data_IF_731081090425
#
_entry.id   IF_731081090425
#
_cell.length_a   1.000
_cell.length_b   1.000
_cell.length_c   1.000
_cell.angle_alpha   90.00
_cell.angle_beta   90.00
_cell.angle_gamma   90.00
#
_symmetry.space_group_name_H-M   'P 1'
#
loop_
_entity.id
_entity.type
_entity.pdbx_description
1 polymer ?
#
# COMPACT_ATOMS: atom_id res chain seq x y z
N UNK A 1 -9.43 48.28 -2.21
CA UNK A 1 -9.33 46.42 -2.41
C UNK A 1 -8.17 46.58 -2.54
N UNK A 2 -7.52 46.22 -1.52
CA UNK A 2 -6.00 45.74 -1.81
C UNK A 2 -5.19 45.54 -0.86
N UNK A 3 -5.46 46.01 0.39
CA UNK A 3 -4.82 45.41 1.87
C UNK A 3 -4.20 44.05 2.51
N UNK A 4 -5.26 43.20 2.22
CA UNK A 4 -5.56 41.75 2.96
C UNK A 4 -4.96 41.17 2.65
N UNK A 5 -3.00 41.23 1.85
CA UNK A 5 -2.07 40.17 2.01
C UNK A 5 -1.14 40.47 2.79
N UNK A 6 -1.32 41.58 4.13
CA UNK A 6 -0.05 41.17 5.05
C UNK A 6 0.15 39.66 5.81
N UNK A 7 0.65 38.97 4.96
CA UNK A 7 1.06 37.34 5.81
C UNK A 7 1.89 37.71 7.16
N UNK A 8 1.50 37.44 7.86
CA UNK A 8 2.03 37.72 9.25
C UNK A 8 3.13 36.22 9.36
N UNK A 9 4.42 36.49 9.66
CA UNK A 9 5.41 35.21 9.98
C UNK A 9 4.90 33.92 10.50
N UNK A 10 3.98 34.44 11.28
CA UNK A 10 2.99 33.62 11.97
C UNK A 10 2.03 32.69 10.95
N UNK A 11 2.01 33.10 10.18
CA UNK A 11 0.74 32.44 8.68
C UNK A 11 1.79 31.90 8.36
N UNK A 12 2.87 32.41 7.25
CA UNK A 12 3.88 31.12 6.86
C UNK A 12 4.33 30.05 7.64
N UNK A 13 4.48 30.35 8.85
CA UNK A 13 4.83 29.40 9.79
C UNK A 13 3.66 28.29 10.24
N UNK A 14 2.54 28.97 10.22
CA UNK A 14 1.72 28.20 10.63
C UNK A 14 0.94 26.73 8.71
N UNK A 15 1.46 27.86 7.71
CA UNK A 15 1.06 27.02 6.09
C UNK A 15 2.37 25.87 6.41
N UNK A 16 3.48 25.83 6.95
CA UNK A 16 4.88 25.21 6.74
C UNK A 16 4.25 24.03 7.71
N UNK A 17 3.61 24.34 8.75
CA UNK A 17 3.78 22.99 9.96
C UNK A 17 2.33 22.23 9.37
N UNK A 18 1.49 22.83 8.54
CA UNK A 18 0.40 22.12 7.93
C UNK A 18 1.20 21.50 6.88
N UNK A 19 2.15 21.70 5.84
CA UNK A 19 2.54 21.26 4.79
C UNK A 19 3.23 19.83 5.63
N UNK A 20 3.72 20.20 6.30
CA UNK A 20 4.51 19.19 7.26
C UNK A 20 4.02 17.66 7.90
N UNK A 21 3.21 18.52 8.71
CA UNK A 21 2.22 17.44 9.24
C UNK A 21 1.26 16.61 7.89
N UNK A 22 0.70 16.94 6.95
CA UNK A 22 0.27 16.81 5.64
C UNK A 22 0.76 15.62 4.94
N UNK A 23 2.01 15.81 4.40
CA UNK A 23 3.05 15.11 4.08
C UNK A 23 2.95 13.82 4.75
N UNK A 24 3.65 14.18 5.90
CA UNK A 24 3.98 13.02 7.18
C UNK A 24 2.61 12.64 7.44
N UNK A 25 1.44 12.52 7.34
CA UNK A 25 0.09 12.15 7.14
C UNK A 25 -0.15 11.32 5.65
N UNK A 26 0.21 11.62 5.25
CA UNK A 26 0.03 10.93 3.23
C UNK A 26 1.13 10.12 3.76
N UNK A 27 2.34 10.55 3.83
CA UNK A 27 3.29 8.92 3.56
C UNK A 27 3.18 8.04 4.75
N UNK A 28 2.53 8.55 6.04
CA UNK A 28 1.85 7.33 6.58
C UNK A 28 0.50 6.45 6.27
N UNK A 29 -0.26 7.15 5.46
CA UNK A 29 -1.93 6.60 4.68
C UNK A 29 -1.41 6.03 3.44
N UNK A 30 -0.15 6.57 2.61
CA UNK A 30 -0.28 5.84 1.26
C UNK A 30 0.73 4.14 1.92
N UNK A 31 0.53 3.52 3.12
CA UNK A 31 1.40 2.47 3.66
C UNK A 31 2.65 2.07 2.81
N UNK A 32 3.09 2.96 2.88
CA UNK A 32 4.97 3.37 2.88
C UNK A 32 5.29 2.57 3.95
N UNK A 33 4.53 3.05 5.32
CA UNK A 33 5.10 3.21 6.99
C UNK A 33 4.78 1.53 7.44
N UNK A 34 2.92 1.38 7.26
CA UNK A 34 2.50 0.61 7.58
C UNK A 34 1.92 -0.06 6.93
N UNK A 35 3.30 -1.15 6.19
CA UNK A 35 2.61 -2.24 5.24
C UNK A 35 2.17 -3.33 6.38
N UNK A 36 1.25 -3.24 6.62
CA UNK A 36 0.09 -3.95 7.03
C UNK A 36 -0.14 -4.63 5.61
N UNK A 37 0.43 -5.81 5.11
CA UNK A 37 0.34 -6.80 4.41
C UNK A 37 -1.60 -7.58 4.97
N UNK A 38 -2.27 -7.03 4.26
CA UNK A 38 -4.01 -7.70 5.13
C UNK A 38 -3.61 -8.55 4.66
N UNK A 39 -4.53 -9.66 6.02
CA UNK A 39 -4.62 -10.58 5.93
C UNK A 39 -5.12 -11.06 4.44
N UNK A 40 -6.07 -10.37 3.55
CA UNK A 40 -6.58 -10.64 2.59
C UNK A 40 -4.98 -10.70 1.36
N UNK A 41 -4.36 -9.78 1.55
CA UNK A 41 -3.20 -9.74 0.63
C UNK A 41 -2.25 -11.13 0.78
N UNK A 42 -2.21 -11.07 2.22
CA UNK A 42 -1.13 -12.38 2.64
C UNK A 42 -2.07 -14.10 1.87
N UNK A 43 -3.58 -14.21 2.26
CA UNK A 43 -4.53 -15.01 2.07
C UNK A 43 -4.33 -15.14 0.74
N UNK A 44 -4.27 -14.03 -0.59
CA UNK A 44 -3.83 -14.01 -1.86
C UNK A 44 -2.84 -14.90 -2.06
N UNK A 45 -1.69 -14.16 -1.74
CA UNK A 45 -0.83 -15.17 -2.19
C UNK A 45 -0.50 -16.62 -1.50
N UNK A 46 -0.88 -16.75 -0.72
CA UNK A 46 -0.96 -18.11 -0.14
C UNK A 46 -1.58 -19.55 -1.10
N UNK A 47 -2.89 -18.90 -1.75
CA UNK A 47 -4.24 -18.90 -2.76
C UNK A 47 -2.88 -19.00 -4.38
N UNK A 48 -2.73 -18.46 -4.39
CA UNK A 48 -2.12 -18.38 -5.61
C UNK A 48 -0.73 -19.64 -5.76
N UNK A 49 0.16 -19.75 -4.54
CA UNK A 49 1.37 -20.79 -4.00
C UNK A 49 0.46 -21.94 -4.05
N UNK A 50 -0.68 -22.13 -3.33
CA UNK A 50 -1.71 -23.34 -3.41
C UNK A 50 -2.06 -23.95 -5.00
N UNK A 51 -2.44 -22.66 -5.67
CA UNK A 51 -3.05 -23.81 -7.19
C UNK A 51 -1.64 -23.84 -8.19
N UNK A 52 -0.50 -23.11 -7.68
CA UNK A 52 0.58 -23.45 -8.30
C UNK A 52 0.86 -24.80 -8.19
N UNK A 53 0.75 -25.81 -7.24
CA UNK A 53 1.20 -26.34 -6.51
C UNK A 53 0.36 -27.15 -6.72
N UNK A 54 -0.81 -27.33 -6.78
CA UNK A 54 -2.15 -28.03 -7.31
C UNK A 54 -1.91 -28.27 -8.80
N UNK A 55 -1.21 -27.37 -9.65
CA UNK A 55 -1.24 -27.77 -11.02
C UNK A 55 -0.11 -28.58 -11.58
N UNK A 56 1.15 -28.42 -10.60
CA UNK A 56 1.92 -29.19 -11.06
C UNK A 56 1.38 -31.06 -10.34
N UNK A 57 0.32 -31.04 -9.17
CA UNK A 57 0.25 -32.50 -9.18
C UNK A 57 -0.09 -33.25 -10.10
N UNK A 58 -1.79 -32.25 -10.48
CA UNK A 58 -2.72 -32.82 -11.43
C UNK A 58 -1.91 -32.89 -12.83
N UNK A 59 -0.63 -32.76 -13.29
CA UNK A 59 -0.12 -32.83 -14.64
C UNK A 59 0.40 -34.13 -13.89
N UNK A 60 1.29 -34.85 -12.87
CA UNK A 60 1.90 -35.74 -12.34
C UNK A 60 0.85 -36.91 -12.45
N UNK A 61 -0.37 -36.84 -12.24
CA UNK A 61 -1.26 -37.75 -11.97
C UNK A 61 -1.91 -38.08 -13.76
N UNK A 62 -1.71 -37.17 -14.43
CA UNK A 62 -2.47 -37.45 -15.97
C UNK A 62 -1.02 -38.24 -16.39
N UNK A 63 0.14 -37.90 -16.29
CA UNK A 63 1.62 -38.19 -16.68
C UNK A 63 1.26 -39.83 -16.45
N UNK A 64 0.97 -40.38 -14.38
CA UNK A 64 0.65 -42.19 -14.45
C UNK A 64 -0.15 -42.49 -14.75
N UNK A 65 -1.37 -42.06 -15.33
CA UNK A 65 -2.52 -42.16 -15.50
C UNK A 65 -2.59 -42.80 -16.69
N UNK A 66 -1.98 -42.24 -17.74
CA UNK A 66 -1.48 -42.51 -19.51
C UNK A 66 -0.56 -43.94 -19.50
N UNK A 67 0.38 -44.26 -18.23
CA UNK A 67 1.15 -45.73 -18.22
C UNK A 67 0.47 -46.84 -17.91
#
# INVERSE_FOLDING_TARGET
MGDSLHLSMADLAALAFFLVVWVLHTLASDGRLISRVSLTTAMNAQREAWMRNMAERESRIVDTAIM
#
